data_IF_363086181062
#
_entry.id   IF_363086181062
#
_cell.length_a   1.000
_cell.length_b   1.000
_cell.length_c   1.000
_cell.angle_alpha   90.00
_cell.angle_beta   90.00
_cell.angle_gamma   90.00
#
_symmetry.space_group_name_H-M   'P 1'
#
loop_
_entity.id
_entity.type
_entity.pdbx_description
1 polymer ?
#
# COMPACT_ATOMS: atom_id res chain seq x y z
N UNK A 1 -5.26 -25.31 -10.89
CA UNK A 1 -4.79 -23.81 -11.87
C UNK A 1 -3.70 -23.14 -10.86
N UNK A 2 -2.91 -22.00 -10.73
CA UNK A 2 -1.97 -21.76 -9.63
C UNK A 2 -2.84 -20.35 -9.01
N UNK A 3 -2.83 -20.88 -8.02
CA UNK A 3 -3.67 -19.29 -6.86
C UNK A 3 -2.02 -18.23 -6.94
N UNK A 4 -2.55 -17.55 -7.71
CA UNK A 4 -1.50 -15.86 -8.13
C UNK A 4 -2.71 -14.46 -7.42
N UNK A 5 -1.81 -13.83 -6.50
CA UNK A 5 -2.56 -12.89 -6.11
C UNK A 5 -1.58 -11.73 -7.35
N UNK A 6 -2.56 -10.58 -7.42
CA UNK A 6 -2.16 -9.76 -8.50
C UNK A 6 -2.08 -8.47 -7.46
N UNK A 7 -0.87 -7.94 -7.89
CA UNK A 7 -0.56 -6.64 -7.05
C UNK A 7 0.14 -6.05 -7.69
N UNK A 8 0.60 -4.81 -7.69
CA UNK A 8 1.04 -3.49 -7.66
C UNK A 8 2.10 -2.45 -7.12
N UNK A 9 2.60 -1.73 -7.97
CA UNK A 9 3.99 -1.13 -6.94
C UNK A 9 3.40 0.34 -6.74
N UNK A 10 3.15 0.80 -5.57
CA UNK A 10 2.53 2.27 -4.90
C UNK A 10 3.46 3.39 -5.04
N UNK A 11 3.90 4.44 -4.95
CA UNK A 11 4.96 5.57 -4.31
C UNK A 11 4.18 5.68 -2.75
N UNK A 12 5.57 5.96 -2.04
CA UNK A 12 4.85 6.49 -0.78
C UNK A 12 4.38 8.11 -0.24
N UNK A 13 3.25 8.28 -0.11
CA UNK A 13 2.88 9.42 -0.28
C UNK A 13 2.15 9.36 1.31
N UNK A 14 2.09 11.24 1.73
CA UNK A 14 1.13 11.80 2.94
C UNK A 14 -0.71 11.02 2.94
N UNK A 15 -0.70 10.76 1.48
CA UNK A 15 -1.89 10.36 1.58
C UNK A 15 -2.48 9.18 0.76
N UNK A 16 -2.07 8.41 1.39
CA UNK A 16 -2.60 7.06 0.68
C UNK A 16 -3.85 5.78 0.66
N UNK A 17 -4.65 7.16 1.28
CA UNK A 17 -6.08 6.65 1.13
C UNK A 17 -6.19 7.27 0.15
N UNK A 18 -6.32 7.85 -1.01
CA UNK A 18 -6.84 7.52 -2.12
C UNK A 18 -6.37 6.55 -3.09
N UNK A 19 -4.95 6.28 -2.67
CA UNK A 19 -4.75 5.27 -3.76
C UNK A 19 -5.00 3.99 -3.18
N UNK A 20 -4.87 3.71 -2.15
CA UNK A 20 -5.79 2.19 -1.59
C UNK A 20 -7.36 2.15 -1.57
N UNK A 21 -7.99 3.12 -1.81
CA UNK A 21 -8.84 3.29 -2.20
C UNK A 21 -9.05 2.79 -3.97
N UNK A 22 -8.21 2.76 -4.56
CA UNK A 22 -8.02 2.76 -6.19
C UNK A 22 -7.73 1.55 -6.46
N UNK A 23 -6.83 1.30 -5.66
CA UNK A 23 -6.48 -0.50 -5.49
C UNK A 23 -7.60 -1.73 -5.22
N UNK A 24 -8.39 -1.35 -4.01
CA UNK A 24 -9.81 -1.78 -3.59
C UNK A 24 -11.02 -1.89 -5.08
N UNK A 25 -11.43 -0.21 -5.69
CA UNK A 25 -12.02 -0.47 -6.66
C UNK A 25 -11.83 -1.00 -7.54
N UNK A 26 -10.35 -1.24 -8.19
CA UNK A 26 -9.96 -1.90 -9.26
C UNK A 26 -9.83 -3.31 -9.04
N UNK A 27 -9.89 -3.90 -7.70
CA UNK A 27 -9.76 -5.47 -7.14
C UNK A 27 -8.25 -5.99 -7.28
N UNK A 28 -7.50 -5.09 -6.94
CA UNK A 28 -5.63 -5.24 -5.96
C UNK A 28 -6.17 -5.91 -4.84
N UNK A 29 -5.95 -7.32 -4.09
CA UNK A 29 -5.59 -7.89 -3.21
C UNK A 29 -3.97 -7.57 -2.07
N UNK A 30 -3.13 -6.86 -2.96
CA UNK A 30 -2.04 -6.68 -2.50
C UNK A 30 -1.28 -5.78 -3.61
N UNK A 31 -0.39 -4.85 -2.70
CA UNK A 31 0.35 -4.14 -2.97
C UNK A 31 1.76 -3.91 -2.95
N UNK A 32 2.48 -3.14 -2.94
CA UNK A 32 4.27 -3.12 -2.42
C UNK A 32 4.30 -1.63 -2.71
N UNK A 33 5.00 -1.38 -1.59
CA UNK A 33 5.64 0.37 -1.59
C UNK A 33 6.60 0.74 -1.67
N UNK A 34 7.01 1.78 -2.61
CA UNK A 34 8.62 2.32 -2.71
C UNK A 34 8.13 3.45 -2.15
N UNK A 35 9.55 3.73 -1.41
CA UNK A 35 9.34 4.94 -0.31
C UNK A 35 10.81 5.32 -0.79
N UNK A 36 11.04 6.38 -1.77
CA UNK A 36 12.06 7.30 -1.97
C UNK A 36 12.39 8.57 -1.37
N UNK A 37 11.54 9.11 -0.18
CA UNK A 37 11.26 10.35 0.45
C UNK A 37 11.60 9.89 1.81
N UNK A 38 13.04 10.30 2.38
CA UNK A 38 13.50 10.24 3.38
C UNK A 38 12.25 10.63 4.80
N UNK A 39 11.78 12.04 4.20
CA UNK A 39 11.35 12.30 5.26
C UNK A 39 10.11 12.09 5.67
N UNK A 40 9.49 10.55 5.30
CA UNK A 40 8.58 9.82 5.41
C UNK A 40 9.12 8.35 6.33
N UNK A 41 10.26 8.92 6.28
CA UNK A 41 10.58 7.51 7.39
C UNK A 41 10.34 7.70 9.00
N UNK A 42 9.06 7.28 8.98
CA UNK A 42 9.09 7.75 10.60
C UNK A 42 7.63 7.12 11.20
N UNK A 43 7.50 6.58 12.42
CA UNK A 43 6.60 5.83 12.58
C UNK A 43 5.11 6.58 12.55
N UNK A 44 4.93 7.57 12.55
CA UNK A 44 3.40 8.17 12.02
C UNK A 44 3.14 7.34 10.62
N UNK A 45 4.03 7.78 9.74
CA UNK A 45 3.73 7.42 7.93
C UNK A 45 3.98 6.10 8.19
N UNK A 46 4.39 4.82 9.04
CA UNK A 46 4.39 3.66 9.17
C UNK A 46 3.20 3.02 9.89
N UNK A 47 2.66 3.55 10.89
CA UNK A 47 1.47 3.28 10.93
C UNK A 47 -0.24 4.02 10.26
N UNK A 48 0.12 5.21 9.54
CA UNK A 48 -0.88 5.66 8.54
C UNK A 48 -1.12 4.37 7.57
N UNK A 49 0.05 4.22 6.83
CA UNK A 49 0.32 3.32 5.69
C UNK A 49 -0.42 1.83 6.17
N UNK A 50 0.15 1.26 7.18
CA UNK A 50 -0.49 0.04 7.85
C UNK A 50 -2.10 0.07 7.98
N UNK A 51 -2.27 1.53 8.55
CA UNK A 51 -4.24 1.34 8.86
C UNK A 51 -4.66 1.43 7.58
N UNK A 52 -4.27 2.41 6.66
CA UNK A 52 -4.80 2.28 5.15
C UNK A 52 -4.94 1.34 4.45
N UNK A 53 -4.09 0.00 4.50
CA UNK A 53 -4.11 -1.17 3.84
C UNK A 53 -4.68 -1.63 4.47
N UNK A 54 -4.92 -2.14 5.76
CA UNK A 54 -6.20 -3.07 6.60
C UNK A 54 -7.30 -2.43 6.54
N UNK A 55 -7.88 -0.82 6.54
CA UNK A 55 -8.94 -0.50 6.24
C UNK A 55 -9.78 -1.22 4.72
N UNK A 56 -8.45 -1.28 4.03
CA UNK A 56 -9.39 -1.50 2.76
C UNK A 56 -8.77 -2.82 2.14
N UNK A 57 -8.39 -3.39 2.83
CA UNK A 57 -7.95 -5.34 2.88
C UNK A 57 -7.06 -5.54 1.50
N UNK A 58 -6.11 -4.51 1.61
CA UNK A 58 -5.07 -4.96 0.83
C UNK A 58 -3.47 -5.08 1.69
N UNK A 59 -2.90 -6.22 1.09
CA UNK A 59 -1.34 -6.66 1.65
C UNK A 59 -0.49 -5.97 1.28
N UNK A 60 0.08 -5.44 1.94
CA UNK A 60 1.41 -4.93 1.62
C UNK A 60 2.53 -6.02 1.74
N UNK A 61 2.58 -6.46 0.61
CA UNK A 61 3.67 -7.43 0.50
C UNK A 61 5.49 -7.06 0.62
N UNK A 62 5.83 -6.40 0.08
CA UNK A 62 7.11 -5.46 -0.20
C UNK A 62 7.25 -4.11 0.28
N UNK A 63 8.12 -3.36 0.65
CA UNK A 63 8.82 -2.02 0.99
C UNK A 63 10.04 -2.37 0.21
N UNK A 64 10.11 -1.10 -0.61
CA UNK A 64 11.33 -0.63 -1.50
C UNK A 64 12.33 0.56 -0.93
#
# INVERSE_FOLDING_TARGET
MADLKLGVIVGLKPNMEEEFKKLNEYGFSTAQVSCWTMEYFNDEMALMLKKTAEDHGVEITTIW
#
